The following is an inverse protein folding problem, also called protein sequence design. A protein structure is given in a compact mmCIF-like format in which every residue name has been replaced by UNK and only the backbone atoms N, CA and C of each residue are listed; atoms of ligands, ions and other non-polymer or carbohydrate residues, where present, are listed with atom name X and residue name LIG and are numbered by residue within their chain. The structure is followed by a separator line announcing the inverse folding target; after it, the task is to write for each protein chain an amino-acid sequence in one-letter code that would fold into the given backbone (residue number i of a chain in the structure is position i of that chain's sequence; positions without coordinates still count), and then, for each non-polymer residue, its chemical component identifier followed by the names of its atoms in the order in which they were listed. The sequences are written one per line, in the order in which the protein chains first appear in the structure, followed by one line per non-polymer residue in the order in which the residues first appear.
data_IF_648444263504
#
_entry.id   IF_648444263504
#
_cell.length_a   1.000
_cell.length_b   1.000
_cell.length_c   1.000
_cell.angle_alpha   90.00
_cell.angle_beta   90.00
_cell.angle_gamma   90.00
#
_symmetry.space_group_name_H-M   'P 1'
#
loop_
_entity.id
_entity.type
_entity.pdbx_description
1 polymer ?
#
# COMPACT_ATOMS: atom_id res chain seq x y z
N UNK A 1 -15.52 -6.84 -5.98
CA UNK A 1 -14.56 -6.86 -5.36
C UNK A 1 -13.62 -7.95 -4.65
N UNK A 2 -12.71 -8.34 -4.49
CA UNK A 2 -11.75 -9.21 -4.08
C UNK A 2 -11.87 -10.65 -5.03
N UNK A 3 -11.74 -10.99 -6.03
CA UNK A 3 -11.59 -11.98 -7.07
C UNK A 3 -10.06 -12.07 -7.93
N UNK A 4 -9.59 -13.18 -7.28
CA UNK A 4 -8.24 -12.99 -8.10
C UNK A 4 -8.21 -12.67 -9.49
N UNK A 5 -6.88 -11.97 -10.31
CA UNK A 5 -6.95 -11.80 -11.04
C UNK A 5 -5.14 -11.74 -11.63
N UNK A 6 -4.88 -11.25 -12.91
CA UNK A 6 -3.64 -11.33 -13.44
C UNK A 6 -3.22 -9.93 -13.90
N UNK A 7 -2.15 -9.23 -13.59
CA UNK A 7 -1.92 -8.11 -13.40
C UNK A 7 -0.55 -8.03 -14.78
N UNK A 8 -0.91 -7.59 -15.70
CA UNK A 8 0.38 -7.48 -16.32
C UNK A 8 1.10 -6.04 -16.29
N UNK A 9 2.47 -5.85 -15.68
CA UNK A 9 2.67 -4.12 -15.55
C UNK A 9 3.90 -3.67 -16.33
N UNK A 10 4.10 -2.75 -16.97
CA UNK A 10 4.52 -2.23 -18.05
C UNK A 10 5.63 -1.26 -16.91
N UNK A 11 6.98 -1.32 -17.50
CA UNK A 11 7.70 -0.52 -16.85
C UNK A 11 8.34 0.70 -18.08
N UNK A 12 8.76 1.80 -17.64
CA UNK A 12 8.34 2.51 -18.52
C UNK A 12 9.64 3.82 -17.82
N UNK A 13 10.74 4.07 -18.34
CA UNK A 13 11.48 5.25 -18.00
C UNK A 13 10.88 6.66 -18.19
N UNK A 14 11.44 7.53 -16.90
CA UNK A 14 10.98 8.83 -17.14
C UNK A 14 12.23 9.77 -18.49
N UNK A 15 12.04 10.41 -19.09
CA UNK A 15 12.29 10.92 -20.15
C UNK A 15 14.01 11.25 -19.08
N UNK A 16 14.07 11.41 -18.38
CA UNK A 16 15.10 11.90 -17.46
C UNK A 16 15.68 10.66 -17.13
N UNK A 17 15.57 9.61 -17.37
CA UNK A 17 15.87 8.38 -17.53
C UNK A 17 16.18 8.00 -15.57
N UNK A 18 15.34 9.13 -14.84
CA UNK A 18 16.09 8.79 -13.25
C UNK A 18 15.22 8.07 -12.63
N UNK A 19 13.50 7.86 -13.25
CA UNK A 19 12.87 7.50 -12.53
C UNK A 19 12.21 6.08 -13.26
N UNK A 20 11.75 4.80 -12.95
CA UNK A 20 11.04 4.35 -13.43
C UNK A 20 9.97 3.64 -13.02
N UNK A 21 8.78 4.13 -14.30
CA UNK A 21 7.14 4.03 -13.82
C UNK A 21 6.58 2.17 -13.97
N UNK A 22 5.80 2.35 -13.06
CA UNK A 22 5.27 0.69 -12.98
C UNK A 22 3.65 1.09 -13.54
N UNK A 23 3.49 0.97 -14.54
CA UNK A 23 1.94 1.24 -14.44
C UNK A 23 1.27 -0.11 -15.42
N UNK A 24 0.14 -0.27 -14.72
CA UNK A 24 -0.53 -1.52 -14.79
C UNK A 24 -1.18 -1.61 -16.43
N UNK A 25 -0.75 -2.44 -17.71
CA UNK A 25 -0.85 -2.28 -18.89
C UNK A 25 -1.85 -3.21 -19.39
N UNK A 26 -2.15 -4.11 -18.63
CA UNK A 26 -3.61 -5.39 -18.58
C UNK A 26 -3.96 -5.53 -17.35
N UNK A 27 -5.52 -6.10 -17.46
CA UNK A 27 -6.18 -6.87 -16.51
C UNK A 27 -6.78 -8.20 -16.89
N UNK A 28 -6.32 -9.42 -16.66
CA UNK A 28 -6.85 -10.42 -16.79
C UNK A 28 -6.93 -11.85 -16.37
N UNK A 29 -8.07 -12.79 -16.61
CA UNK A 29 -8.29 -13.42 -15.64
C UNK A 29 -7.46 -14.45 -15.14
N UNK A 30 -7.22 -15.44 -14.21
CA UNK A 30 -6.14 -16.06 -13.67
C UNK A 30 -5.92 -17.21 -14.46
N UNK A 31 -4.67 -17.95 -14.60
CA UNK A 31 -4.24 -18.91 -15.10
C UNK A 31 -5.24 -20.34 -14.65
N UNK A 32 -5.97 -21.68 -15.17
CA UNK A 32 -6.91 -22.34 -14.97
C UNK A 32 -5.98 -22.95 -14.02
N UNK A 33 -5.10 -23.44 -14.09
CA UNK A 33 -4.03 -24.20 -12.91
C UNK A 33 -3.42 -23.21 -11.54
N UNK A 34 -3.50 -21.91 -11.41
CA UNK A 34 -2.98 -21.12 -10.65
C UNK A 34 -4.35 -21.11 -9.44
N UNK A 35 -3.84 -21.36 -8.23
CA UNK A 35 -4.02 -21.39 -7.01
C UNK A 35 -3.93 -19.86 -5.91
N UNK A 36 -4.39 -19.02 -6.33
CA UNK A 36 -4.05 -17.76 -5.97
C UNK A 36 -3.79 -17.77 -3.82
N UNK A 37 -2.91 -17.11 -3.55
CA UNK A 37 -2.86 -17.45 -2.15
C UNK A 37 -4.35 -16.17 -1.33
N UNK A 38 -4.48 -16.56 -0.01
CA UNK A 38 -5.28 -16.05 0.58
C UNK A 38 -4.75 -14.49 0.73
N UNK A 39 -5.44 -13.81 0.56
CA UNK A 39 -5.08 -12.21 1.08
C UNK A 39 -4.71 -11.87 2.40
N UNK A 40 -4.19 -11.79 2.96
CA UNK A 40 -3.15 -10.94 4.30
C UNK A 40 -4.23 -10.14 4.51
N UNK A 41 -4.43 -9.19 4.13
CA UNK A 41 -5.36 -8.02 4.41
C UNK A 41 -6.53 -7.78 3.79
N UNK A 42 -7.37 -7.72 5.05
CA UNK A 42 -8.96 -7.41 5.04
C UNK A 42 -9.06 -6.39 3.89
N UNK A 43 -10.48 -6.87 3.04
CA UNK A 43 -10.93 -6.19 2.07
C UNK A 43 -11.37 -4.75 2.09
N UNK A 44 -11.23 -3.45 2.19
CA UNK A 44 -11.54 -2.51 2.49
C UNK A 44 -12.41 -1.81 1.58
N UNK A 45 -13.70 -1.08 1.28
CA UNK A 45 -14.23 -0.12 0.61
C UNK A 45 -15.19 0.88 1.32
N UNK A 46 -14.86 1.78 0.62
CA UNK A 46 -15.54 3.26 1.04
C UNK A 46 -16.31 3.44 0.14
N UNK A 47 -17.75 4.10 0.11
CA UNK A 47 -18.49 4.50 -1.03
C UNK A 47 -18.29 5.93 -0.75
N UNK A 48 -18.54 7.31 -1.68
CA UNK A 48 -19.06 8.53 -1.43
C UNK A 48 -20.74 8.84 -1.26
N UNK A 49 -20.81 7.65 -2.30
CA UNK A 49 -22.70 7.59 -2.58
C UNK A 49 -23.26 7.50 -0.91
N UNK A 50 -23.18 6.82 -0.39
CA UNK A 50 -23.88 6.01 1.18
C UNK A 50 -22.55 5.85 2.54
N UNK A 51 -21.85 7.39 2.23
CA UNK A 51 -20.43 6.71 3.47
C UNK A 51 -20.64 6.67 4.61
N UNK A 52 -20.28 5.93 5.39
CA UNK A 52 -19.69 5.54 6.40
C UNK A 52 -18.48 6.01 7.04
N UNK A 53 -18.79 6.97 7.44
CA UNK A 53 -18.25 8.13 7.97
C UNK A 53 -16.95 7.16 9.16
N UNK A 54 -17.26 6.51 9.76
CA UNK A 54 -16.40 5.77 10.68
C UNK A 54 -15.54 5.21 10.24
N UNK A 55 -15.52 4.16 9.06
CA UNK A 55 -14.65 3.19 8.29
C UNK A 55 -13.74 4.79 7.51
N UNK A 56 -14.30 6.00 6.75
CA UNK A 56 -13.22 6.96 6.49
C UNK A 56 -12.19 7.17 7.53
N UNK A 57 -13.00 6.92 9.20
CA UNK A 57 -12.08 7.79 10.04
C UNK A 57 -10.70 6.36 9.91
N UNK A 58 -11.04 5.48 9.57
CA UNK A 58 -9.71 4.34 9.23
C UNK A 58 -8.98 4.79 7.97
N UNK A 59 -8.88 5.54 6.81
CA UNK A 59 -8.36 5.76 5.67
C UNK A 59 -6.90 6.33 6.46
N UNK A 60 -5.83 6.19 5.55
CA UNK A 60 -4.62 7.33 5.96
C UNK A 60 -4.67 9.03 5.43
N UNK A 61 -4.23 9.29 5.90
CA UNK A 61 -4.50 10.85 5.85
C UNK A 61 -4.53 11.39 5.08
N UNK A 62 -3.17 11.11 3.83
CA UNK A 62 -3.11 11.49 2.53
C UNK A 62 -4.03 11.16 1.62
N UNK A 63 -4.74 10.00 1.91
CA UNK A 63 -6.02 9.52 1.03
C UNK A 63 -7.70 10.02 1.38
N UNK A 64 -7.60 10.32 2.79
CA UNK A 64 -8.27 11.57 3.19
C UNK A 64 -8.24 13.13 2.38
N UNK A 65 -6.76 13.08 2.36
CA UNK A 65 -7.04 14.86 2.13
C UNK A 65 -7.45 14.56 0.09
N UNK A 66 -6.94 13.38 -0.24
CA UNK A 66 -7.37 13.61 -1.74
C UNK A 66 -9.22 13.52 -2.26
N UNK A 67 -9.66 12.12 -1.27
CA UNK A 67 -10.97 12.44 -1.33
C UNK A 67 -11.46 13.56 -1.08
N UNK A 68 -11.31 14.60 0.39
CA UNK A 68 -11.79 15.76 0.31
C UNK A 68 -11.62 16.73 -0.83
N UNK A 69 -10.63 16.30 -1.83
CA UNK A 69 -10.52 17.71 -3.07
C UNK A 69 -11.61 17.63 -4.15
N UNK A 70 -12.16 16.03 -4.06
CA UNK A 70 -13.12 15.23 -5.13
C UNK A 70 -14.10 16.25 -4.93
N UNK A 71 -14.89 16.77 -6.49
CA UNK A 71 -16.30 17.49 -6.22
C UNK A 71 -17.30 16.15 -5.39
N UNK A 72 -17.44 15.45 -5.53
CA UNK A 72 -18.11 14.26 -5.08
C UNK A 72 -18.20 14.18 -3.59
N UNK A 73 -17.37 14.31 -2.73
CA UNK A 73 -17.33 14.88 -1.35
C UNK A 73 -17.92 15.93 -0.44
N UNK A 74 -17.49 16.89 -1.60
CA UNK A 74 -18.60 18.08 -1.10
C UNK A 74 -20.10 18.07 -1.30
N UNK A 75 -20.33 16.91 -2.41
CA UNK A 75 -21.76 16.88 -2.19
C UNK A 75 -22.47 15.65 -0.88
N UNK A 76 -21.27 14.71 -0.66
CA UNK A 76 -21.76 13.89 0.37
C UNK A 76 -21.73 14.46 1.72
N UNK A 77 -20.94 15.70 1.93
CA UNK A 77 -20.83 16.31 2.83
C UNK A 77 -22.00 17.52 3.51
N UNK A 78 -23.01 17.68 2.38
CA UNK A 78 -23.87 18.87 1.96
C UNK A 78 -24.81 18.40 3.56
N UNK A 79 -24.70 18.30 4.63
CA UNK A 79 -25.62 18.52 5.42
C UNK A 79 -25.23 17.40 6.43
N UNK A 80 -24.09 17.03 6.00
CA UNK A 80 -23.60 15.86 7.26
C UNK A 80 -21.91 15.69 7.47
N UNK A 81 -21.73 16.45 8.44
CA UNK A 81 -20.16 16.42 8.93
C UNK A 81 -19.42 14.73 9.18
N UNK A 82 -18.24 14.28 8.20
CA UNK A 82 -17.37 13.90 8.98
C UNK A 82 -16.77 13.95 9.87
N UNK A 83 -16.44 12.75 10.89
CA UNK A 83 -15.88 13.04 12.32
C UNK A 83 -14.28 13.44 12.46
N UNK A 84 -13.95 14.13 12.81
CA UNK A 84 -12.65 14.95 12.81
C UNK A 84 -11.51 13.82 12.51
N UNK A 85 -10.87 14.09 12.12
CA UNK A 85 -10.04 12.42 11.84
C UNK A 85 -9.36 12.52 13.23
N UNK A 86 -9.05 11.38 13.50
CA UNK A 86 -8.49 10.59 14.61
C UNK A 86 -7.04 11.45 14.51
N UNK A 87 -6.88 12.66 15.85
CA UNK A 87 -6.30 13.28 15.92
C UNK A 87 -4.33 12.03 16.77
N UNK A 88 -3.59 11.63 15.48
CA UNK A 88 -2.84 10.87 16.51
C UNK A 88 -1.92 11.23 17.56
N UNK A 89 -2.66 10.78 18.92
CA UNK A 89 -1.88 10.51 20.01
C UNK A 89 -0.84 10.16 19.88
N UNK A 90 0.64 10.77 19.68
CA UNK A 90 1.51 10.12 19.88
C UNK A 90 1.69 9.05 21.29
N UNK A 91 1.00 8.14 21.52
CA UNK A 91 1.54 7.05 22.67
C UNK A 91 2.66 7.02 22.34
N UNK A 92 3.95 7.73 23.57
CA UNK A 92 5.29 7.17 23.43
C UNK A 92 5.57 5.54 23.21
N UNK A 93 6.17 5.63 22.66
CA UNK A 93 7.35 4.22 22.65
C UNK A 93 7.74 3.48 24.17
N UNK A 94 6.77 2.74 24.34
CA UNK A 94 7.65 1.66 24.86
C UNK A 94 6.76 0.33 24.25
N UNK A 95 7.92 -0.69 24.70
CA UNK A 95 8.20 -1.97 24.05
C UNK A 95 8.88 -2.15 22.32
N UNK A 96 9.70 -1.82 22.57
CA UNK A 96 10.60 -2.56 21.37
C UNK A 96 10.75 -3.93 21.95
N UNK A 97 10.04 -4.94 21.61
CA UNK A 97 10.80 -6.67 21.45
C UNK A 97 12.44 -6.63 21.45
N UNK A 98 13.26 -6.20 21.88
CA UNK A 98 14.59 -7.00 21.59
C UNK A 98 14.75 -8.12 20.69
N UNK A 99 15.44 -7.49 19.95
CA UNK A 99 15.75 -8.68 18.67
C UNK A 99 16.90 -9.09 19.51
N UNK A 100 16.97 -10.92 20.04
CA UNK A 100 18.32 -11.26 20.52
C UNK A 100 19.62 -11.11 19.07
N UNK A 101 19.93 -10.26 19.56
CA UNK A 101 21.71 -10.28 19.15
C UNK A 101 21.89 -12.01 18.83
N UNK A 102 22.18 -12.21 17.64
CA UNK A 102 22.60 -13.51 17.14
C UNK A 102 23.94 -13.39 16.81
N UNK A 103 24.78 -13.79 17.37
CA UNK A 103 26.14 -13.56 17.13
C UNK A 103 26.49 -14.21 15.94
N UNK A 104 26.93 -13.33 14.65
CA UNK A 104 27.08 -13.59 13.75
C UNK A 104 28.70 -13.00 13.37
N UNK A 105 29.30 -13.79 13.15
CA UNK A 105 30.94 -13.07 13.06
C UNK A 105 31.28 -12.29 11.59
N UNK A 106 32.24 -11.49 12.03
CA UNK A 106 32.85 -10.51 10.92
C UNK A 106 33.16 -11.22 9.58
N UNK A 107 32.09 -10.93 8.70
CA UNK A 107 32.09 -11.34 7.00
C UNK A 107 33.71 -10.95 6.72
N UNK A 108 34.72 -11.31 7.24
CA UNK A 108 36.26 -11.05 6.33
C UNK A 108 35.55 -11.57 5.23
N UNK A 109 36.08 -10.66 4.19
CA UNK A 109 37.06 -10.56 2.80
C UNK A 109 36.41 -11.16 1.98
N UNK A 110 35.51 -10.82 0.96
CA UNK A 110 34.80 -11.48 0.23
C UNK A 110 35.53 -10.95 -1.20
N UNK A 111 36.69 -10.49 -1.05
CA UNK A 111 37.31 -9.90 -2.69
C UNK A 111 38.09 -10.73 -2.73
N UNK A 112 38.25 -10.68 -4.09
CA UNK A 112 39.41 -11.95 -4.90
C UNK A 112 38.93 -13.29 -5.06
N UNK A 113 37.87 -14.03 -5.76
CA UNK A 113 37.75 -15.06 -6.36
C UNK A 113 36.64 -15.06 -6.93
N UNK A 114 36.12 -14.06 -7.99
CA UNK A 114 35.10 -14.72 -9.21
C UNK A 114 35.45 -15.19 -10.62
N UNK A 115 36.18 -16.70 -10.45
CA UNK A 115 36.43 -16.84 -11.97
C UNK A 115 35.72 -16.80 -12.91
N UNK A 116 35.30 -15.74 -13.52
CA UNK A 116 34.64 -16.11 -15.42
C UNK A 116 35.59 -16.75 -16.15
N UNK A 117 35.19 -18.05 -16.02
CA UNK A 117 35.79 -19.11 -17.07
C UNK A 117 34.51 -20.41 -17.30
#
# INVERSE_FOLDING_TARGET
MGKPCLLSIAHQESSDGKTTYANISAISNKMKSYTPKQPDNAVFAFDLSDPDWANYGLLNEKLREQIAKSPEYAEAVNGRQPPAPPQKQAQAAEGRPEHPQGNAAPAEDIEDDIPFN
#
